data_IF_552401015731
#
_entry.id   IF_552401015731
#
_cell.length_a   1.000
_cell.length_b   1.000
_cell.length_c   1.000
_cell.angle_alpha   90.00
_cell.angle_beta   90.00
_cell.angle_gamma   90.00
#
_symmetry.space_group_name_H-M   'P 1'
#
loop_
_entity.id
_entity.type
_entity.pdbx_description
1 polymer ?
#
# COMPACT_ATOMS: atom_id res chain seq x y z
N UNK A 1 3.53 23.50 47.51
CA UNK A 1 3.39 24.35 46.66
C UNK A 1 3.24 23.84 45.40
N UNK A 2 1.94 24.22 44.41
CA UNK A 2 1.67 23.58 43.25
C UNK A 2 2.01 24.95 42.09
N UNK A 3 3.20 24.08 40.82
CA UNK A 3 3.71 24.81 39.87
C UNK A 3 2.83 25.20 38.90
N UNK A 4 2.00 26.28 38.44
CA UNK A 4 1.26 26.67 37.43
C UNK A 4 1.84 26.43 36.26
N UNK A 5 1.51 25.23 35.35
CA UNK A 5 2.35 25.68 33.89
C UNK A 5 1.23 25.95 32.74
N UNK A 6 1.38 27.22 32.60
CA UNK A 6 0.73 27.65 31.29
C UNK A 6 1.39 27.03 30.05
N UNK A 7 -0.04 27.40 29.12
CA UNK A 7 -0.38 26.70 27.45
C UNK A 7 -0.08 28.30 27.24
N UNK A 8 0.85 28.33 26.13
CA UNK A 8 0.65 29.04 24.80
C UNK A 8 0.24 28.76 23.75
N UNK A 9 -1.19 29.43 23.58
CA UNK A 9 -1.44 28.75 22.08
C UNK A 9 -0.86 29.41 20.90
N UNK A 10 0.02 29.08 19.82
CA UNK A 10 0.71 30.19 18.58
C UNK A 10 -0.49 29.45 18.21
N UNK A 11 -1.53 30.13 17.55
CA UNK A 11 -2.26 30.19 16.14
C UNK A 11 -1.87 31.02 14.85
N UNK A 12 -0.72 30.33 14.03
CA UNK A 12 -0.59 30.89 12.53
C UNK A 12 -1.97 30.81 11.56
N UNK A 13 -2.11 31.71 11.09
CA UNK A 13 -3.49 32.06 10.10
C UNK A 13 -2.58 32.29 8.81
N UNK A 14 -2.21 31.29 7.92
CA UNK A 14 -1.90 31.34 6.41
C UNK A 14 -2.83 31.87 5.56
N UNK A 15 -3.20 33.26 5.01
CA UNK A 15 -4.20 33.75 4.28
C UNK A 15 -3.91 32.93 2.89
N UNK A 16 -4.62 33.05 1.99
CA UNK A 16 -5.20 32.73 0.52
C UNK A 16 -4.64 33.96 -0.41
N UNK A 17 -3.74 33.54 -1.55
CA UNK A 17 -3.70 34.44 -2.10
C UNK A 17 -4.51 33.79 -3.85
N UNK A 18 -5.18 34.06 -4.25
CA UNK A 18 -5.94 34.11 -5.43
C UNK A 18 -5.03 34.69 -6.55
N UNK A 19 -4.41 34.06 -7.70
CA UNK A 19 -4.21 34.62 -8.93
C UNK A 19 -4.82 34.35 -9.98
N UNK A 20 -5.94 35.14 -10.55
CA UNK A 20 -6.44 34.95 -11.93
C UNK A 20 -5.61 35.32 -12.85
N UNK A 21 -5.31 34.82 -14.08
CA UNK A 21 -4.94 35.49 -15.04
C UNK A 21 -5.43 35.27 -16.28
N UNK A 22 -6.61 36.08 -17.00
CA UNK A 22 -7.63 36.42 -18.28
C UNK A 22 -6.20 36.40 -19.10
N UNK A 23 -5.87 35.87 -20.18
CA UNK A 23 -5.60 36.39 -21.32
C UNK A 23 -6.38 35.28 -22.48
N UNK A 24 -6.73 36.39 -23.01
CA UNK A 24 -7.58 35.93 -24.33
C UNK A 24 -6.49 36.73 -25.48
N UNK A 25 -5.88 35.67 -26.31
CA UNK A 25 -5.03 35.95 -27.58
C UNK A 25 -5.55 34.77 -28.81
N UNK A 26 -6.62 35.33 -29.64
CA UNK A 26 -6.80 34.62 -30.98
C UNK A 26 -6.02 35.32 -32.14
N UNK A 27 -5.24 34.34 -32.61
CA UNK A 27 -4.26 34.58 -34.01
C UNK A 27 -4.16 33.72 -34.64
N UNK A 28 -4.91 33.83 -35.93
CA UNK A 28 -5.05 32.48 -36.92
C UNK A 28 -4.42 33.64 -38.22
N UNK A 29 -3.09 33.05 -38.50
CA UNK A 29 -2.84 33.15 -40.37
C UNK A 29 -2.46 32.21 -40.67
N UNK A 30 -3.82 31.47 -42.07
CA UNK A 30 -2.83 30.84 -43.41
C UNK A 30 -2.24 29.12 -43.65
N UNK A 31 -2.84 28.65 -44.26
CA UNK A 31 -2.10 27.45 -44.60
C UNK A 31 -1.31 27.51 -45.39
N UNK A 32 -0.05 26.71 -45.19
CA UNK A 32 1.10 26.98 -46.40
C UNK A 32 0.38 25.89 -47.67
N UNK A 33 0.76 25.92 -48.47
CA UNK A 33 0.39 25.42 -49.99
C UNK A 33 0.68 23.98 -49.99
N UNK A 34 -0.21 22.92 -50.71
CA UNK A 34 0.21 21.65 -50.87
C UNK A 34 1.17 21.25 -52.21
N UNK A 35 1.98 20.72 -52.01
CA UNK A 35 2.48 19.75 -53.12
C UNK A 35 2.43 18.95 -53.23
N UNK A 36 2.17 18.44 -54.76
CA UNK A 36 1.58 17.48 -55.57
C UNK A 36 1.51 16.14 -54.92
N UNK A 37 0.17 15.61 -54.88
CA UNK A 37 -0.12 13.83 -55.03
C UNK A 37 0.91 12.53 -55.06
N UNK A 38 0.22 12.04 -53.57
CA UNK A 38 0.79 10.37 -53.29
C UNK A 38 -0.30 9.74 -54.15
N UNK A 39 0.23 8.60 -54.85
CA UNK A 39 -0.23 7.82 -55.88
C UNK A 39 -1.78 7.00 -55.60
N UNK A 40 -2.29 6.86 -56.83
CA UNK A 40 -3.46 6.24 -56.69
C UNK A 40 -4.22 5.19 -55.51
N UNK A 41 -5.34 5.38 -55.10
CA UNK A 41 -5.63 4.46 -54.06
C UNK A 41 -5.70 3.14 -54.41
N UNK A 42 -5.39 1.80 -53.58
CA UNK A 42 -4.90 0.43 -54.41
C UNK A 42 -6.93 -0.14 -53.46
N UNK A 43 -7.09 -0.77 -54.51
CA UNK A 43 -8.70 -1.35 -54.45
C UNK A 43 -8.81 -1.99 -52.90
N UNK A 44 -9.24 -2.01 -51.60
CA UNK A 44 -9.47 -2.75 -50.57
C UNK A 44 -9.59 -3.86 -50.71
N UNK A 45 -8.38 -4.68 -49.96
CA UNK A 45 -8.48 -6.06 -49.81
C UNK A 45 -9.28 -5.90 -47.71
N UNK A 46 -10.21 -6.32 -47.48
CA UNK A 46 -10.34 -6.20 -45.79
C UNK A 46 -8.92 -6.99 -45.43
N UNK A 47 -8.02 -6.53 -44.65
CA UNK A 47 -7.81 -7.15 -43.93
C UNK A 47 -8.50 -7.41 -42.61
N UNK A 48 -8.52 -8.81 -42.53
CA UNK A 48 -8.77 -9.68 -41.37
C UNK A 48 -7.69 -8.93 -40.26
N UNK A 49 -7.60 -7.62 -40.11
CA UNK A 49 -7.06 -7.22 -38.73
C UNK A 49 -8.05 -7.89 -37.60
N UNK A 50 -7.03 -9.03 -36.97
CA UNK A 50 -7.98 -9.72 -35.79
C UNK A 50 -8.36 -8.37 -34.70
N UNK A 51 -9.33 -7.66 -34.64
CA UNK A 51 -9.72 -7.01 -33.77
C UNK A 51 -9.31 -7.66 -32.63
N UNK A 52 -8.11 -8.00 -31.86
CA UNK A 52 -7.77 -7.78 -30.77
C UNK A 52 -8.53 -7.07 -30.31
N UNK A 53 -9.53 -7.08 -29.05
CA UNK A 53 -9.90 -6.04 -27.94
C UNK A 53 -9.08 -5.68 -27.47
N UNK A 54 -8.66 -3.96 -27.52
CA UNK A 54 -8.04 -3.36 -26.77
C UNK A 54 -7.99 -3.91 -25.58
N UNK A 55 -7.23 -4.21 -24.20
CA UNK A 55 -6.93 -5.50 -23.45
C UNK A 55 -8.13 -4.12 -22.83
N UNK A 56 -9.27 -4.92 -22.14
CA UNK A 56 -10.27 -4.21 -21.12
C UNK A 56 -9.43 -4.09 -19.99
N UNK A 57 -9.53 -3.23 -19.63
CA UNK A 57 -9.06 -2.70 -17.98
C UNK A 57 -9.10 -3.69 -17.08
N UNK A 58 -7.48 -4.52 -17.07
CA UNK A 58 -7.46 -6.05 -17.27
C UNK A 58 -8.32 -5.86 -15.79
N UNK A 59 -8.52 -6.94 -15.27
CA UNK A 59 -8.21 -7.62 -14.11
C UNK A 59 -7.26 -7.64 -13.16
N UNK A 60 -7.24 -7.17 -12.42
CA UNK A 60 -5.91 -6.81 -11.55
C UNK A 60 -5.09 -8.04 -11.31
N UNK A 61 -4.20 -8.50 -11.74
CA UNK A 61 -3.73 -9.60 -11.24
C UNK A 61 -3.55 -9.61 -9.96
N UNK A 62 -3.52 -10.74 -9.30
CA UNK A 62 -3.44 -10.89 -7.73
C UNK A 62 -1.62 -10.63 -7.42
N UNK A 63 -1.09 -9.84 -6.85
CA UNK A 63 -0.01 -9.77 -5.84
C UNK A 63 0.44 -10.73 -5.97
N UNK A 64 1.60 -11.26 -5.74
CA UNK A 64 2.12 -12.17 -6.00
C UNK A 64 2.24 -12.58 -4.15
N UNK A 65 2.51 -13.53 -3.82
CA UNK A 65 2.28 -14.45 -2.76
C UNK A 65 3.07 -13.72 -1.81
N UNK A 66 2.30 -12.95 -0.66
CA UNK A 66 3.07 -12.42 0.24
C UNK A 66 4.13 -13.56 0.84
N UNK A 67 5.52 -12.66 1.65
CA UNK A 67 6.38 -13.81 2.24
C UNK A 67 6.28 -13.39 3.79
N UNK A 68 5.66 -14.30 4.30
CA UNK A 68 5.87 -14.32 5.86
C UNK A 68 7.13 -14.88 6.47
N UNK A 69 7.16 -14.76 8.02
CA UNK A 69 8.02 -15.43 8.77
C UNK A 69 7.87 -15.11 10.01
N UNK A 70 8.20 -16.15 10.95
CA UNK A 70 8.74 -15.85 12.49
C UNK A 70 9.72 -15.13 12.23
N UNK A 71 10.41 -14.19 13.78
CA UNK A 71 11.13 -13.81 13.62
C UNK A 71 12.24 -13.90 14.59
N UNK A 72 13.58 -14.48 14.32
CA UNK A 72 14.11 -14.83 14.98
C UNK A 72 14.61 -14.54 16.54
N UNK A 73 15.02 -14.80 17.75
CA UNK A 73 15.46 -13.99 18.72
C UNK A 73 16.59 -13.54 18.25
N UNK A 74 17.48 -13.41 17.73
CA UNK A 74 18.63 -12.41 17.19
C UNK A 74 17.52 -11.22 16.47
N UNK A 75 16.62 -10.91 15.72
CA UNK A 75 16.21 -10.39 14.96
C UNK A 75 15.37 -9.12 15.73
N UNK A 76 14.79 -9.91 16.24
CA UNK A 76 14.03 -9.38 17.74
C UNK A 76 14.88 -8.26 18.49
N UNK A 77 15.77 -8.76 18.89
CA UNK A 77 16.83 -8.00 19.75
C UNK A 77 17.37 -6.81 18.72
N UNK A 78 17.88 -7.27 17.31
CA UNK A 78 18.25 -6.22 16.80
C UNK A 78 17.57 -4.99 16.36
N UNK A 79 15.91 -5.79 16.55
CA UNK A 79 14.85 -4.56 16.37
C UNK A 79 14.40 -3.88 17.70
N UNK A 80 14.87 -4.15 18.35
CA UNK A 80 15.01 -3.31 20.00
C UNK A 80 13.23 -3.83 20.50
N UNK A 81 12.52 -5.17 20.10
CA UNK A 81 11.19 -5.80 20.18
C UNK A 81 11.15 -6.60 21.76
N UNK A 82 12.67 -6.64 22.16
CA UNK A 82 13.00 -7.81 23.31
C UNK A 82 12.33 -7.00 24.59
N UNK A 83 11.77 -5.72 24.56
CA UNK A 83 11.10 -5.13 25.03
C UNK A 83 9.56 -5.35 25.29
N UNK A 84 9.22 -5.80 24.68
CA UNK A 84 7.61 -6.07 24.44
C UNK A 84 7.57 -7.51 24.13
N UNK A 85 8.64 -8.55 24.07
CA UNK A 85 8.32 -9.75 24.48
C UNK A 85 9.02 -10.59 25.59
N UNK A 86 8.65 -11.43 25.92
CA UNK A 86 9.21 -12.40 26.99
C UNK A 86 10.15 -12.87 26.11
N UNK A 87 11.64 -13.25 26.28
CA UNK A 87 12.60 -13.62 25.46
C UNK A 87 12.70 -15.12 25.99
N UNK A 88 12.00 -15.43 27.21
CA UNK A 88 12.06 -16.49 28.37
C UNK A 88 11.00 -17.15 27.53
N UNK A 89 10.29 -16.59 26.85
CA UNK A 89 9.12 -17.69 26.42
C UNK A 89 9.22 -17.65 25.16
N UNK A 90 9.53 -16.86 24.13
CA UNK A 90 9.76 -16.97 22.66
C UNK A 90 9.73 -18.22 21.72
N UNK A 91 8.86 -18.23 20.52
CA UNK A 91 8.61 -19.47 20.40
C UNK A 91 8.18 -18.82 18.66
N UNK A 92 9.37 -19.24 17.74
CA UNK A 92 9.96 -18.96 16.59
C UNK A 92 8.66 -20.20 15.60
N UNK A 93 7.31 -19.77 15.92
CA UNK A 93 5.83 -20.29 15.13
C UNK A 93 6.05 -20.32 14.17
N UNK A 94 5.83 -21.07 13.02
CA UNK A 94 5.94 -20.73 11.82
C UNK A 94 4.34 -20.11 11.68
N UNK A 95 4.27 -18.69 10.81
CA UNK A 95 2.74 -18.29 10.23
C UNK A 95 1.82 -19.09 9.36
N UNK A 96 0.77 -19.02 9.20
CA UNK A 96 -0.46 -19.94 8.85
C UNK A 96 -0.75 -18.97 7.85
N UNK A 97 -0.56 -19.20 6.97
CA UNK A 97 -1.39 -18.37 5.47
C UNK A 97 -2.42 -18.57 4.88
N UNK A 98 -3.53 -18.12 5.40
CA UNK A 98 -4.87 -18.45 4.41
C UNK A 98 -4.82 -17.30 3.33
N UNK A 99 -5.49 -17.48 1.91
CA UNK A 99 -5.81 -17.01 1.22
C UNK A 99 -7.15 -16.98 1.36
N UNK A 100 -8.08 -15.78 1.58
CA UNK A 100 -9.09 -15.13 1.42
C UNK A 100 -9.94 -14.54 0.88
N UNK A 101 -8.86 -14.21 -0.04
CA UNK A 101 -9.20 -12.92 -1.30
C UNK A 101 -10.15 -13.43 -2.59
N UNK A 102 -9.92 -14.97 -2.62
CA UNK A 102 -11.00 -15.80 -3.54
C UNK A 102 -11.88 -15.82 -3.73
N UNK A 103 -12.72 -15.59 -2.36
CA UNK A 103 -13.85 -16.09 -1.85
C UNK A 103 -14.10 -17.46 -1.20
N UNK A 104 -12.94 -17.66 -1.33
CA UNK A 104 -13.10 -19.65 -0.77
C UNK A 104 -13.08 -19.82 0.63
N UNK A 105 -12.76 -18.94 1.71
CA UNK A 105 -12.74 -19.04 3.04
C UNK A 105 -12.91 -17.94 3.81
N UNK A 106 -14.16 -17.84 3.59
CA UNK A 106 -14.68 -16.76 4.80
C UNK A 106 -15.00 -17.06 6.58
N UNK A 107 -15.19 -18.43 6.62
CA UNK A 107 -15.53 -18.92 7.45
C UNK A 107 -14.19 -18.93 8.48
N UNK A 108 -13.07 -18.71 8.01
CA UNK A 108 -11.77 -18.74 9.28
C UNK A 108 -11.30 -17.82 9.47
N UNK A 109 -12.11 -16.48 9.41
CA UNK A 109 -11.68 -15.45 9.48
C UNK A 109 -11.44 -14.75 11.17
N UNK A 110 -10.83 -14.58 11.77
CA UNK A 110 -10.99 -14.42 13.39
C UNK A 110 -11.97 -13.19 13.13
N UNK A 111 -12.99 -13.14 14.03
CA UNK A 111 -13.87 -11.87 14.45
C UNK A 111 -12.76 -11.01 15.30
N UNK A 112 -12.53 -9.69 15.16
CA UNK A 112 -12.00 -8.81 15.90
C UNK A 112 -12.86 -8.66 17.59
N UNK A 113 -12.05 -8.94 18.22
CA UNK A 113 -12.52 -9.16 20.32
C UNK A 113 -11.32 -8.17 19.88
N UNK A 114 -11.65 -7.08 21.45
CA UNK A 114 -10.62 -6.47 22.25
C UNK A 114 -10.71 -7.00 23.47
N UNK A 115 -9.50 -7.24 24.64
CA UNK A 115 -9.27 -7.33 25.59
C UNK A 115 -9.96 -6.74 26.52
N UNK A 116 -10.88 -7.19 27.01
CA UNK A 116 -11.83 -6.59 28.10
C UNK A 116 -10.39 -5.69 29.16
N UNK A 117 -11.86 -4.74 29.53
CA UNK A 117 -10.43 -3.80 30.65
C UNK A 117 -10.38 -3.60 31.63
N UNK A 118 -10.58 -4.94 32.41
CA UNK A 118 -10.27 -5.68 33.76
C UNK A 118 -9.30 -6.58 33.79
N UNK A 119 -8.66 -7.01 32.52
CA UNK A 119 -7.37 -8.06 32.32
C UNK A 119 -6.37 -7.45 32.21
N UNK A 120 -5.57 -7.13 33.26
CA UNK A 120 -3.98 -6.74 33.50
C UNK A 120 -3.27 -6.84 32.23
N UNK A 121 -2.10 -5.68 31.93
CA UNK A 121 -1.54 -5.98 30.68
C UNK A 121 -0.09 -6.94 30.51
N UNK A 122 -0.05 -7.43 32.07
CA UNK A 122 1.49 -7.87 32.54
C UNK A 122 1.48 -9.22 31.07
N UNK A 123 1.09 -9.32 30.16
CA UNK A 123 1.31 -10.70 28.85
C UNK A 123 1.83 -9.52 27.75
N UNK A 124 2.96 -10.12 28.16
CA UNK A 124 4.56 -10.08 26.97
C UNK A 124 4.06 -10.95 25.54
N UNK A 125 4.49 -10.20 24.69
CA UNK A 125 4.17 -11.49 23.86
C UNK A 125 5.21 -12.87 23.74
N UNK A 126 4.61 -13.78 22.47
CA UNK A 126 5.69 -15.01 23.21
C UNK A 126 5.49 -15.51 21.66
N UNK A 127 5.50 -14.59 20.92
CA UNK A 127 5.85 -14.72 19.24
C UNK A 127 5.88 -13.59 18.62
N UNK A 128 6.70 -13.36 17.13
CA UNK A 128 6.86 -12.14 16.26
C UNK A 128 7.20 -12.79 15.09
N UNK A 129 6.57 -11.54 14.21
CA UNK A 129 6.62 -12.70 13.08
C UNK A 129 6.49 -11.26 11.97
N UNK A 130 7.05 -11.54 10.64
CA UNK A 130 7.20 -10.32 9.52
C UNK A 130 7.12 -10.82 8.38
N UNK A 131 5.99 -9.75 7.73
CA UNK A 131 5.51 -9.89 6.21
C UNK A 131 6.39 -8.83 5.32
N UNK A 132 6.78 -9.24 4.23
CA UNK A 132 7.14 -8.57 3.06
C UNK A 132 5.89 -8.84 2.44
N UNK A 133 5.27 -7.16 2.29
CA UNK A 133 4.03 -7.74 0.84
C UNK A 133 4.79 -6.76 -0.40
N UNK A 134 4.42 -7.18 -1.74
CA UNK A 134 4.84 -6.34 -2.90
C UNK A 134 3.95 -6.02 -3.96
N UNK A 135 3.96 -4.65 -4.56
CA UNK A 135 3.19 -4.99 -5.79
C UNK A 135 4.06 -4.57 -6.95
N UNK A 136 3.87 -5.54 -8.10
CA UNK A 136 4.75 -5.71 -8.98
C UNK A 136 3.65 -6.31 -10.43
N UNK A 137 3.28 -5.23 -10.93
CA UNK A 137 3.33 -4.99 -12.49
C UNK A 137 4.68 -4.66 -12.94
N UNK A 138 5.16 -5.27 -14.34
CA UNK A 138 6.56 -4.91 -14.12
C UNK A 138 6.90 -3.46 -14.50
N UNK A 139 7.96 -2.67 -14.24
CA UNK A 139 8.10 -1.52 -13.35
C UNK A 139 7.33 -0.91 -12.35
N UNK A 140 6.68 -1.29 -11.65
CA UNK A 140 5.48 -0.68 -11.00
C UNK A 140 6.15 -1.21 -9.56
N UNK A 141 7.39 -1.07 -8.53
CA UNK A 141 7.77 -1.69 -7.76
C UNK A 141 7.01 -0.89 -6.36
N UNK A 142 6.55 -1.48 -5.38
CA UNK A 142 6.00 -0.88 -4.13
C UNK A 142 6.25 -2.42 -3.81
N UNK A 143 6.58 -1.79 -1.91
CA UNK A 143 6.86 -2.83 -0.59
C UNK A 143 6.02 -2.53 0.57
N UNK A 144 5.33 -3.44 1.02
CA UNK A 144 5.38 -3.08 2.46
C UNK A 144 5.92 -3.86 3.10
N UNK A 145 5.92 -3.61 4.38
CA UNK A 145 7.01 -4.56 5.31
C UNK A 145 5.77 -4.44 6.89
N UNK A 146 5.45 -5.42 7.29
CA UNK A 146 4.71 -5.53 8.52
C UNK A 146 5.74 -6.56 9.71
N UNK A 147 5.25 -5.77 11.00
CA UNK A 147 6.09 -6.37 12.01
C UNK A 147 4.68 -6.98 13.26
N UNK A 148 4.59 -7.52 13.40
CA UNK A 148 3.71 -7.42 14.70
C UNK A 148 3.75 -9.18 15.45
N UNK A 149 3.74 -9.00 16.92
CA UNK A 149 4.34 -9.77 18.21
C UNK A 149 3.01 -9.93 18.82
N UNK A 150 2.26 -11.26 19.26
CA UNK A 150 1.59 -11.44 20.55
C UNK A 150 1.93 -12.49 21.23
N UNK A 151 0.56 -12.93 22.03
CA UNK A 151 0.69 -13.44 23.25
C UNK A 151 -0.25 -15.25 23.05
N UNK A 152 -0.55 -15.15 21.81
CA UNK A 152 -1.22 -16.25 21.10
C UNK A 152 -2.99 -15.98 21.22
N UNK A 153 -3.06 -14.93 22.06
CA UNK A 153 -4.39 -13.96 22.36
C UNK A 153 -4.85 -12.94 22.01
N UNK A 154 -4.24 -11.95 22.18
CA UNK A 154 -4.10 -10.59 21.54
C UNK A 154 -2.25 -9.89 21.07
N UNK A 155 -2.47 -9.34 19.84
CA UNK A 155 -1.73 -8.30 19.33
C UNK A 155 -1.47 -7.39 20.29
N UNK A 156 0.21 -7.92 21.11
CA UNK A 156 0.83 -6.84 21.95
C UNK A 156 1.85 -5.74 21.24
N UNK A 157 2.53 -6.11 20.15
CA UNK A 157 3.36 -4.97 19.33
C UNK A 157 2.59 -5.20 17.88
N UNK A 158 2.63 -3.96 16.97
CA UNK A 158 2.57 -3.75 15.46
C UNK A 158 3.41 -2.89 15.39
N UNK A 159 4.03 -2.64 13.89
CA UNK A 159 4.52 -2.35 13.20
C UNK A 159 4.43 -2.07 11.47
N UNK A 160 3.65 -1.00 10.78
CA UNK A 160 3.31 -0.85 9.37
C UNK A 160 4.19 -0.15 8.74
N UNK A 161 4.92 -0.23 7.52
CA UNK A 161 5.87 0.90 6.63
C UNK A 161 5.54 0.03 5.66
N UNK A 162 5.98 1.17 4.31
CA UNK A 162 6.30 0.68 2.84
C UNK A 162 6.99 1.74 2.09
N UNK A 163 6.70 1.14 1.34
CA UNK A 163 8.11 2.35 0.06
C UNK A 163 7.83 1.69 -0.96
N UNK A 164 8.16 2.17 -2.24
CA UNK A 164 8.22 2.18 -3.68
C UNK A 164 9.64 2.74 -4.32
N UNK A 165 9.89 2.20 -5.43
CA UNK A 165 10.87 2.77 -6.72
C UNK A 165 10.79 3.64 -7.55
N UNK A 166 11.40 4.67 -8.04
CA UNK A 166 11.33 5.13 -9.18
C UNK A 166 12.34 4.73 -10.25
N UNK A 167 12.06 3.52 -11.57
CA UNK A 167 12.71 2.99 -12.10
C UNK A 167 12.70 3.09 -14.07
N UNK A 168 11.28 4.09 -13.99
CA UNK A 168 11.88 3.98 -15.69
C UNK A 168 11.51 5.37 -15.73
N UNK A 169 11.46 6.23 -17.03
CA UNK A 169 11.03 7.74 -17.20
C UNK A 169 10.13 8.35 -17.20
N UNK A 170 8.99 7.54 -17.50
CA UNK A 170 7.47 7.70 -17.41
C UNK A 170 7.40 7.70 -16.46
N UNK A 171 7.58 7.19 -15.15
CA UNK A 171 7.16 6.49 -14.05
C UNK A 171 7.50 6.76 -12.93
N UNK A 172 7.01 7.50 -11.71
CA UNK A 172 7.58 7.94 -10.76
C UNK A 172 6.47 7.63 -9.10
N UNK A 173 7.12 6.39 -8.60
CA UNK A 173 6.65 6.56 -7.07
C UNK A 173 6.29 7.79 -6.43
N UNK A 174 5.16 8.07 -6.11
CA UNK A 174 4.55 9.26 -5.36
C UNK A 174 4.76 9.56 -3.85
N UNK A 175 4.61 7.77 -3.40
CA UNK A 175 4.44 7.38 -1.60
C UNK A 175 3.92 6.31 -1.73
N UNK A 176 3.07 5.92 -0.38
CA UNK A 176 2.26 5.09 0.14
C UNK A 176 1.36 5.24 1.19
N UNK A 177 0.69 4.63 2.12
CA UNK A 177 0.53 4.64 3.50
C UNK A 177 -0.26 3.17 3.31
N UNK A 178 0.03 3.29 4.77
CA UNK A 178 -0.96 2.27 5.72
C UNK A 178 -1.84 2.24 6.40
N UNK A 179 -3.19 1.92 5.98
CA UNK A 179 -4.18 2.43 6.83
C UNK A 179 -4.47 1.26 7.67
N UNK A 180 -4.93 1.38 9.13
CA UNK A 180 -4.79 0.21 10.30
C UNK A 180 -5.82 0.38 11.00
N UNK A 181 -6.35 -0.93 10.96
CA UNK A 181 -7.34 -0.99 12.14
C UNK A 181 -7.16 -1.94 12.86
N UNK A 182 -8.16 -2.45 14.29
CA UNK A 182 -7.81 -3.03 15.25
C UNK A 182 -5.89 -2.55 15.91
N UNK A 183 -5.20 -3.95 16.41
CA UNK A 183 -4.06 -3.83 16.48
C UNK A 183 -3.86 -4.19 18.16
N UNK A 184 -2.82 -3.45 18.80
CA UNK A 184 -2.21 -3.41 20.72
C UNK A 184 -3.33 -3.85 21.31
N UNK A 185 -3.89 -4.71 21.71
CA UNK A 185 -4.56 -4.97 22.83
C UNK A 185 -6.38 -5.59 22.13
N UNK A 186 -5.84 -6.09 21.15
CA UNK A 186 -7.45 -6.69 19.75
C UNK A 186 -6.17 -8.20 19.59
N UNK A 187 -6.96 -8.98 19.05
CA UNK A 187 -6.88 -10.77 18.79
C UNK A 187 -6.30 -10.78 17.53
N UNK A 188 -6.78 -9.33 16.64
CA UNK A 188 -6.18 -9.52 15.42
C UNK A 188 -5.89 -7.79 14.95
N UNK A 189 -5.23 -7.46 14.19
CA UNK A 189 -4.67 -6.18 13.21
C UNK A 189 -5.02 -6.14 12.15
N UNK A 190 -5.52 -5.25 11.64
CA UNK A 190 -5.95 -5.34 9.73
C UNK A 190 -5.37 -3.81 9.37
N UNK A 191 -4.66 -3.90 8.06
CA UNK A 191 -3.31 -3.40 7.77
C UNK A 191 -4.25 -3.47 6.23
N UNK A 192 -4.58 -2.18 5.55
CA UNK A 192 -4.55 -1.78 4.47
C UNK A 192 -3.11 -0.95 3.52
N UNK A 193 -2.54 -1.68 2.63
CA UNK A 193 -1.86 -1.09 2.08
C UNK A 193 -1.76 -0.52 0.90
N UNK A 194 -1.51 1.07 0.81
CA UNK A 194 -2.10 1.66 -0.31
C UNK A 194 -0.34 2.12 -0.92
N UNK A 195 -0.26 2.03 -2.47
CA UNK A 195 0.91 2.97 -3.08
C UNK A 195 0.03 3.25 -4.08
N UNK A 196 0.99 4.90 -4.25
CA UNK A 196 0.43 6.06 -5.71
C UNK A 196 1.66 5.37 -6.35
N UNK A 197 1.56 5.62 -7.91
CA UNK A 197 2.14 5.87 -8.93
C UNK A 197 1.84 6.71 -9.96
N UNK A 198 2.73 7.23 -10.43
CA UNK A 198 2.31 8.22 -11.69
C UNK A 198 2.83 7.01 -12.96
N UNK A 199 2.07 6.61 -13.97
CA UNK A 199 2.45 5.91 -14.90
C UNK A 199 2.52 6.54 -16.14
N UNK A 200 2.31 8.04 -16.22
CA UNK A 200 2.56 8.44 -17.05
C UNK A 200 3.18 10.29 -16.91
N UNK A 201 4.46 9.93 -16.34
CA UNK A 201 5.30 11.31 -15.59
C UNK A 201 5.84 11.76 -17.12
N UNK A 202 5.70 13.35 -17.06
CA UNK A 202 6.49 14.34 -18.28
C UNK A 202 7.49 14.89 -17.29
N UNK A 203 8.86 14.26 -17.62
CA UNK A 203 10.03 15.29 -16.91
C UNK A 203 10.19 16.45 -17.28
N UNK A 204 9.58 17.17 -18.80
CA UNK A 204 10.19 18.51 -19.05
C UNK A 204 8.92 19.46 -17.93
N UNK A 205 7.61 18.53 -17.79
CA UNK A 205 6.91 20.25 -17.05
C UNK A 205 6.19 19.64 -15.75
N UNK A 206 7.29 18.15 -14.97
CA UNK A 206 6.86 17.29 -13.86
C UNK A 206 5.15 17.16 -13.58
N UNK A 207 4.66 16.94 -14.90
CA UNK A 207 3.21 16.73 -14.34
C UNK A 207 3.01 15.09 -14.75
N UNK A 208 2.04 15.04 -13.80
CA UNK A 208 1.23 13.64 -13.59
C UNK A 208 0.36 13.21 -14.56
N UNK A 209 0.18 12.97 -15.69
CA UNK A 209 -1.07 12.85 -16.30
C UNK A 209 -2.04 11.51 -16.51
N UNK A 210 -1.55 10.57 -15.42
CA UNK A 210 -2.20 8.93 -15.48
C UNK A 210 -1.48 9.05 -14.42
N UNK A 211 -2.13 8.10 -13.03
CA UNK A 211 -1.88 7.43 -11.81
C UNK A 211 -2.97 6.25 -11.72
N UNK A 212 -1.99 5.43 -10.88
CA UNK A 212 -2.71 4.12 -9.88
C UNK A 212 -2.63 4.44 -8.80
N UNK A 213 -3.68 3.83 -8.01
CA UNK A 213 -3.53 3.81 -6.71
C UNK A 213 -3.37 1.99 -5.93
N UNK A 214 -2.71 0.71 -6.17
CA UNK A 214 -3.03 -0.51 -5.67
C UNK A 214 -3.32 -0.64 -4.27
N UNK A 215 -3.77 -1.38 -3.77
CA UNK A 215 -3.57 -1.67 -2.53
C UNK A 215 -3.44 -2.44 -2.13
N UNK A 216 -3.53 -3.47 -0.85
CA UNK A 216 -3.49 -4.63 -0.61
C UNK A 216 -3.96 -4.76 1.02
N UNK A 217 -4.93 -5.78 1.45
CA UNK A 217 -5.45 -5.67 2.69
C UNK A 217 -5.18 -7.00 3.15
N UNK A 218 -4.76 -7.12 4.66
CA UNK A 218 -4.17 -8.20 5.25
C UNK A 218 -4.76 -8.13 6.56
N UNK A 219 -4.91 -9.13 7.24
CA UNK A 219 -5.41 -9.49 8.69
C UNK A 219 -4.48 -10.39 9.67
N UNK A 220 -3.70 -9.78 10.69
CA UNK A 220 -2.95 -10.76 11.19
C UNK A 220 -3.49 -10.96 12.70
N UNK A 221 -2.85 -12.17 13.30
CA UNK A 221 -3.65 -12.84 14.55
C UNK A 221 -2.75 -12.83 15.46
N UNK A 222 -2.86 -12.54 16.49
CA UNK A 222 -2.40 -12.77 17.96
C UNK A 222 -1.49 -14.29 17.69
N UNK A 223 -1.27 -15.21 17.09
CA UNK A 223 -0.75 -15.86 16.93
C UNK A 223 -0.16 -16.92 16.05
N UNK A 224 0.02 -15.66 15.19
CA UNK A 224 1.46 -15.36 14.09
C UNK A 224 0.13 -16.07 12.53
N UNK A 225 -1.21 -16.26 12.69
CA UNK A 225 -2.16 -16.45 11.33
C UNK A 225 -1.89 -14.88 10.63
N UNK A 226 -2.03 -15.32 9.46
CA UNK A 226 -1.61 -14.07 8.17
C UNK A 226 -3.41 -14.76 7.32
N UNK A 227 -3.81 -13.48 7.05
CA UNK A 227 -5.39 -13.42 5.91
C UNK A 227 -4.89 -12.57 4.91
N UNK A 228 -4.98 -13.09 4.00
CA UNK A 228 -4.95 -12.41 2.47
C UNK A 228 -6.60 -11.35 2.59
N UNK A 229 -6.89 -10.21 2.53
CA UNK A 229 -8.48 -10.10 2.26
C UNK A 229 -8.92 -9.50 1.16
N UNK A 230 -7.90 -9.35 0.70
CA UNK A 230 -8.25 -8.59 -1.04
C UNK A 230 -7.05 -7.21 -1.81
N UNK A 231 -6.90 -7.26 -2.48
CA UNK A 231 -6.75 -6.35 -3.49
C UNK A 231 -6.83 -5.41 -4.92
N UNK A 232 -6.55 -4.58 -5.24
CA UNK A 232 -7.20 -3.69 -6.83
C UNK A 232 -6.17 -2.35 -6.55
N UNK A 233 -6.77 -1.85 -7.64
CA UNK A 233 -5.81 -0.42 -8.20
C UNK A 233 -6.82 0.75 -8.03
#
# INVERSE_FOLDING_TARGET
MPLKRRFARVTVSCAFAVAAVLSLGAFSPVPPSIPDNPPAPQPWEPALQSWEPAPQPGEVAPPPKPTVRALTAAEIREKGLDQYIDMSRQQETVPSVVDTSQGKFASDLLSPTKRPGNVSSADSATGCWYLTTTYGAPALQGSAYHTWCGDGVLVTYTSATCTGSTSLSTYIYEGCQNVQAYGVGWNVWDVTDRWRFCTAYDRLTGVCSARIYPWQKNRYGANGQLWLLGWGN
#
